data_IF_341527581082
#
_entry.id   IF_341527581082
#
_cell.length_a   1.000
_cell.length_b   1.000
_cell.length_c   1.000
_cell.angle_alpha   90.00
_cell.angle_beta   90.00
_cell.angle_gamma   90.00
#
_symmetry.space_group_name_H-M   'P 1'
#
loop_
_entity.id
_entity.type
_entity.pdbx_description
1 polymer ?
#
# COMPACT_ATOMS: atom_id res chain seq x y z
N UNK A 1 -12.66 -11.79 26.49
CA UNK A 1 -12.03 -12.76 25.49
C UNK A 1 -11.60 -14.03 26.47
N UNK A 2 -12.39 -14.78 26.39
CA UNK A 2 -12.39 -15.75 27.79
C UNK A 2 -11.51 -16.98 27.07
N UNK A 3 -9.95 -16.89 27.25
CA UNK A 3 -9.21 -18.26 27.04
C UNK A 3 -9.71 -19.28 27.36
N UNK A 4 -10.50 -20.37 27.18
CA UNK A 4 -10.36 -21.75 27.56
C UNK A 4 -9.03 -22.45 27.83
N UNK A 5 -8.74 -22.21 28.99
CA UNK A 5 -7.37 -22.43 30.30
C UNK A 5 -7.64 -24.09 30.49
N UNK A 6 -7.02 -25.11 29.47
CA UNK A 6 -6.93 -26.42 30.20
C UNK A 6 -6.20 -26.27 31.27
N UNK A 7 -6.87 -27.73 32.19
CA UNK A 7 -6.40 -28.12 33.31
C UNK A 7 -4.77 -28.10 33.65
N UNK A 8 -4.28 -28.02 32.38
CA UNK A 8 -2.83 -28.32 32.42
C UNK A 8 -2.38 -27.24 32.05
N UNK A 9 -3.00 -26.14 31.28
CA UNK A 9 -2.07 -24.93 31.57
C UNK A 9 -2.71 -23.88 32.95
N UNK A 10 -3.40 -24.15 33.76
CA UNK A 10 -3.36 -23.92 34.92
C UNK A 10 -2.61 -24.34 35.99
N UNK A 11 -2.49 -25.76 36.05
CA UNK A 11 -0.87 -26.39 36.79
C UNK A 11 0.47 -25.28 36.48
N UNK A 12 0.72 -25.53 35.25
CA UNK A 12 1.64 -24.79 34.29
C UNK A 12 1.71 -23.20 35.12
N UNK A 13 1.04 -22.31 34.89
CA UNK A 13 0.43 -21.25 35.86
C UNK A 13 1.08 -21.51 37.29
N UNK A 14 -0.07 -22.04 37.82
CA UNK A 14 0.28 -22.13 39.30
C UNK A 14 1.56 -22.39 39.64
N UNK A 15 2.62 -23.43 38.98
CA UNK A 15 4.14 -23.57 38.97
C UNK A 15 5.30 -22.58 38.85
N UNK A 16 4.83 -21.57 37.63
CA UNK A 16 5.18 -20.14 37.24
C UNK A 16 5.39 -18.99 37.94
N UNK A 17 4.01 -18.92 39.13
CA UNK A 17 3.68 -18.17 40.07
C UNK A 17 4.34 -18.03 41.23
N UNK A 18 4.36 -19.69 41.38
CA UNK A 18 5.52 -20.26 42.53
C UNK A 18 6.48 -19.83 42.41
N UNK A 19 7.29 -20.28 41.37
CA UNK A 19 8.62 -19.84 40.88
C UNK A 19 8.76 -18.32 40.66
N UNK A 20 8.27 -17.25 40.68
CA UNK A 20 7.95 -16.01 40.38
C UNK A 20 7.87 -15.27 41.82
N UNK A 21 7.00 -16.07 43.16
CA UNK A 21 7.40 -15.20 44.01
C UNK A 21 8.14 -15.53 45.61
N UNK A 22 8.81 -17.06 44.49
CA UNK A 22 10.00 -17.22 45.76
C UNK A 22 11.31 -16.53 45.14
N UNK A 23 11.32 -16.03 44.11
CA UNK A 23 12.28 -14.85 43.38
C UNK A 23 12.15 -13.21 44.30
N UNK A 24 11.08 -12.68 44.09
CA UNK A 24 10.82 -11.42 44.97
C UNK A 24 10.58 -11.39 46.58
N UNK A 25 10.31 -12.70 47.10
CA UNK A 25 9.93 -12.49 48.33
C UNK A 25 10.88 -13.06 49.39
N UNK A 26 11.21 -12.15 50.67
CA UNK A 26 11.21 -12.98 51.57
C UNK A 26 10.03 -12.60 52.85
N UNK A 27 8.62 -12.36 52.03
CA UNK A 27 7.86 -12.24 53.04
C UNK A 27 6.59 -13.49 52.80
N UNK A 28 6.89 -13.79 54.19
CA UNK A 28 5.81 -15.44 54.12
C UNK A 28 3.85 -14.49 53.66
N UNK A 29 3.43 -14.54 53.00
CA UNK A 29 1.91 -14.72 52.44
C UNK A 29 0.98 -15.48 53.08
N UNK A 30 0.13 -15.45 54.27
CA UNK A 30 -0.55 -16.36 55.16
C UNK A 30 -1.80 -16.74 53.91
N UNK A 31 -1.60 -17.53 53.32
CA UNK A 31 -2.28 -18.63 52.34
C UNK A 31 -3.75 -18.65 53.44
N UNK A 32 -4.72 -17.84 52.81
CA UNK A 32 -6.20 -18.01 53.48
C UNK A 32 -6.84 -19.25 52.29
N UNK A 33 -7.56 -20.35 53.19
CA UNK A 33 -7.72 -21.72 52.39
C UNK A 33 -9.63 -21.20 51.65
N UNK A 34 -9.09 -20.33 50.56
CA UNK A 34 -10.15 -20.44 49.58
C UNK A 34 -9.95 -21.86 48.49
N UNK A 35 -11.23 -22.26 47.86
CA UNK A 35 -11.63 -23.33 46.92
C UNK A 35 -10.65 -23.26 45.47
N UNK A 36 -10.45 -24.48 45.58
CA UNK A 36 -9.03 -24.65 44.51
C UNK A 36 -8.97 -23.22 43.13
N UNK A 37 -10.33 -23.28 42.80
CA UNK A 37 -11.20 -22.26 41.81
C UNK A 37 -10.47 -21.33 42.07
N UNK A 38 -11.08 -20.47 43.40
CA UNK A 38 -10.80 -19.11 43.21
C UNK A 38 -9.38 -18.95 43.66
N UNK A 39 -8.40 -19.64 43.99
CA UNK A 39 -7.15 -19.37 43.95
C UNK A 39 -6.84 -19.24 42.37
N UNK A 40 -7.08 -20.18 41.52
CA UNK A 40 -6.86 -19.90 39.96
C UNK A 40 -7.24 -18.72 39.74
N UNK A 41 -8.48 -18.35 40.15
CA UNK A 41 -9.42 -17.07 39.71
C UNK A 41 -8.36 -16.11 39.84
N UNK A 42 -8.10 -16.30 41.16
CA UNK A 42 -7.21 -14.53 41.86
C UNK A 42 -5.39 -14.93 41.06
N UNK A 43 -5.40 -16.25 40.91
CA UNK A 43 -3.58 -16.29 40.23
C UNK A 43 -3.87 -15.90 38.89
N UNK A 44 -4.87 -15.68 37.63
CA UNK A 44 -4.79 -15.32 36.51
C UNK A 44 -5.34 -13.79 36.47
N UNK A 45 -5.97 -13.64 37.71
CA UNK A 45 -6.19 -11.92 37.59
C UNK A 45 -4.98 -11.33 37.65
N UNK A 46 -3.95 -11.59 38.38
CA UNK A 46 -2.65 -11.19 38.59
C UNK A 46 -2.10 -10.91 37.89
N UNK A 47 -2.07 -12.01 36.80
CA UNK A 47 -1.32 -12.71 35.90
C UNK A 47 -1.74 -11.65 34.58
N UNK A 48 -3.10 -11.21 34.79
CA UNK A 48 -3.61 -10.18 33.48
C UNK A 48 -3.15 -9.04 33.84
N UNK A 49 -2.94 -8.53 34.90
CA UNK A 49 -2.63 -6.95 35.93
C UNK A 49 -1.13 -6.98 35.33
N UNK A 50 -0.59 -7.96 35.41
CA UNK A 50 1.13 -8.22 35.09
C UNK A 50 1.50 -8.15 33.67
N UNK A 51 0.36 -8.53 32.81
CA UNK A 51 0.47 -8.26 31.56
C UNK A 51 -0.05 -6.93 30.84
N UNK A 52 -0.79 -6.60 31.44
CA UNK A 52 -1.18 -5.23 31.26
C UNK A 52 -0.25 -4.08 31.59
N UNK A 53 0.34 -4.57 32.19
CA UNK A 53 1.67 -3.54 32.94
C UNK A 53 3.04 -3.79 32.42
N UNK A 54 2.75 -4.83 31.35
CA UNK A 54 4.29 -4.83 30.77
C UNK A 54 4.84 -6.11 31.27
N UNK A 55 5.20 -6.12 32.52
CA UNK A 55 6.23 -6.93 32.98
C UNK A 55 6.68 -7.68 33.02
N UNK A 56 5.51 -8.89 32.07
CA UNK A 56 5.74 -9.97 31.60
C UNK A 56 6.33 -9.89 30.23
N UNK A 57 6.91 -9.12 29.41
CA UNK A 57 7.48 -8.32 28.20
C UNK A 57 8.52 -9.83 27.99
N UNK A 58 9.45 -9.52 28.49
CA UNK A 58 10.59 -10.64 28.28
C UNK A 58 10.54 -11.81 28.83
N UNK A 59 9.86 -12.50 28.91
CA UNK A 59 9.35 -13.56 29.60
C UNK A 59 9.20 -14.59 28.08
N UNK A 60 9.61 -15.50 28.39
CA UNK A 60 9.54 -16.98 27.55
C UNK A 60 8.37 -17.80 27.50
N UNK A 61 7.36 -17.85 26.47
CA UNK A 61 6.01 -18.99 26.65
C UNK A 61 5.69 -19.42 25.70
N UNK A 62 5.89 -20.96 25.86
CA UNK A 62 5.16 -21.43 25.10
C UNK A 62 3.68 -21.36 24.18
N UNK A 63 3.92 -21.21 22.93
CA UNK A 63 2.35 -20.76 22.17
C UNK A 63 2.01 -21.86 20.68
N UNK A 64 1.03 -22.21 20.25
CA UNK A 64 1.13 -23.24 18.96
C UNK A 64 0.47 -22.21 18.03
N UNK A 65 1.53 -22.02 17.46
CA UNK A 65 1.61 -21.39 16.27
C UNK A 65 1.46 -22.48 14.62
N UNK A 66 0.38 -21.82 13.79
CA UNK A 66 -0.17 -22.12 12.95
C UNK A 66 1.09 -22.34 12.20
N UNK A 67 1.78 -23.21 11.53
CA UNK A 67 2.58 -22.72 10.48
C UNK A 67 1.66 -22.58 9.17
N UNK A 68 1.77 -20.91 8.09
CA UNK A 68 1.31 -20.64 7.13
C UNK A 68 2.17 -21.13 6.26
N UNK A 69 1.58 -22.35 5.70
CA UNK A 69 2.42 -22.72 4.40
C UNK A 69 1.98 -22.09 3.49
N UNK A 70 3.13 -21.48 3.02
CA UNK A 70 3.52 -20.83 1.85
C UNK A 70 3.54 -21.74 0.65
N UNK A 71 2.35 -21.76 -0.28
CA UNK A 71 2.66 -22.31 -1.80
C UNK A 71 3.28 -22.12 -1.55
N UNK A 72 4.83 -22.91 -1.93
CA UNK A 72 5.99 -22.75 -2.54
C UNK A 72 5.31 -22.43 -3.95
N UNK A 73 5.61 -21.83 -5.10
CA UNK A 73 5.79 -21.58 -6.59
C UNK A 73 6.30 -22.64 -6.78
N UNK A 74 6.24 -23.62 -6.76
CA UNK A 74 6.12 -24.80 -8.21
C UNK A 74 6.27 -24.53 -9.39
N UNK A 75 7.50 -24.11 -9.89
CA UNK A 75 7.63 -24.36 -11.52
C UNK A 75 7.24 -25.54 -12.53
N UNK A 76 6.57 -26.06 -12.67
CA UNK A 76 6.65 -27.28 -13.30
C UNK A 76 7.23 -27.03 -14.94
N UNK A 77 8.38 -26.94 -15.15
CA UNK A 77 9.15 -26.99 -16.21
C UNK A 77 8.11 -27.96 -17.54
N UNK A 78 7.54 -27.93 -18.06
CA UNK A 78 6.65 -28.55 -19.26
C UNK A 78 7.86 -28.48 -20.44
N UNK A 79 7.91 -29.93 -21.31
CA UNK A 79 9.04 -29.12 -22.62
C UNK A 79 7.63 -28.44 -23.27
N UNK A 80 6.99 -27.46 -23.36
CA UNK A 80 6.38 -26.51 -24.00
C UNK A 80 6.23 -24.90 -23.81
N UNK A 81 6.97 -24.88 -22.45
CA UNK A 81 7.01 -23.89 -21.78
C UNK A 81 6.56 -23.84 -20.40
N UNK A 82 6.91 -22.76 -19.30
CA UNK A 82 6.83 -22.37 -17.93
C UNK A 82 5.04 -21.84 -18.10
N UNK A 83 4.29 -22.39 -17.98
CA UNK A 83 2.34 -22.40 -17.51
C UNK A 83 2.49 -22.32 -16.15
N UNK A 84 2.35 -20.84 -15.48
CA UNK A 84 1.94 -20.56 -14.42
C UNK A 84 0.61 -21.33 -14.28
N UNK A 85 0.51 -22.16 -13.56
CA UNK A 85 -0.78 -22.89 -13.17
C UNK A 85 -1.14 -22.72 -11.62
N UNK A 86 -1.71 -21.61 -11.04
CA UNK A 86 -2.38 -21.72 -10.12
C UNK A 86 -3.44 -22.93 -9.60
N UNK A 87 -2.44 -24.03 -10.08
CA UNK A 87 -3.46 -25.04 -9.53
C UNK A 87 -3.44 -25.20 -7.56
N UNK A 88 -4.80 -24.58 -7.32
CA UNK A 88 -4.65 -24.75 -5.97
C UNK A 88 -4.54 -26.86 -5.34
N UNK A 89 -3.69 -27.10 -5.25
CA UNK A 89 -3.00 -28.94 -4.99
C UNK A 89 -4.26 -28.74 -3.84
N UNK A 90 -4.38 -27.68 -3.09
CA UNK A 90 -5.38 -28.15 -1.80
C UNK A 90 -6.90 -29.01 -2.14
N UNK A 91 -7.08 -28.87 -3.42
CA UNK A 91 -8.31 -29.32 -3.99
C UNK A 91 -7.70 -31.25 -4.79
N UNK A 92 -6.63 -31.26 -5.19
CA UNK A 92 -6.17 -31.92 -5.77
C UNK A 92 -5.85 -33.33 -4.70
N UNK A 93 -5.69 -33.42 -3.78
CA UNK A 93 -5.08 -34.22 -2.60
C UNK A 93 -5.57 -33.75 -1.13
N UNK A 94 -6.59 -34.51 -0.99
CA UNK A 94 -7.68 -34.13 0.51
C UNK A 94 -6.83 -34.57 1.92
N UNK A 95 -6.11 -35.58 1.55
CA UNK A 95 -5.12 -36.04 2.41
C UNK A 95 -3.59 -36.02 2.61
N UNK A 96 -3.47 -35.43 2.20
CA UNK A 96 -1.81 -34.51 2.26
C UNK A 96 -1.52 -33.17 3.35
N UNK A 97 -3.13 -32.40 3.12
CA UNK A 97 -3.23 -31.35 4.00
C UNK A 97 -4.48 -31.42 4.87
N UNK A 98 -3.65 -32.03 6.08
CA UNK A 98 -4.74 -32.03 7.11
C UNK A 98 -4.55 -30.68 7.66
N UNK A 99 -5.80 -30.54 8.68
CA UNK A 99 -6.08 -29.07 9.41
C UNK A 99 -4.87 -28.70 10.03
N UNK A 100 -3.97 -27.16 9.53
CA UNK A 100 -3.12 -26.90 10.06
C UNK A 100 -2.33 -27.43 10.63
N UNK A 101 -0.79 -27.82 10.39
CA UNK A 101 0.14 -28.31 11.57
C UNK A 101 0.31 -27.32 12.43
N UNK A 102 -0.42 -27.00 13.55
CA UNK A 102 0.60 -26.49 14.98
C UNK A 102 1.45 -26.84 15.42
N UNK A 103 2.73 -26.08 15.45
CA UNK A 103 3.78 -26.13 16.11
C UNK A 103 4.00 -25.49 17.59
N UNK A 104 4.46 -26.18 18.27
CA UNK A 104 5.14 -25.62 19.52
C UNK A 104 6.15 -24.38 19.72
N UNK A 105 6.13 -23.44 19.47
CA UNK A 105 6.86 -22.58 19.69
C UNK A 105 7.28 -21.60 20.58
N UNK A 106 8.68 -21.22 21.29
CA UNK A 106 9.01 -20.48 22.17
C UNK A 106 9.32 -19.05 21.59
N UNK A 107 8.58 -18.32 22.71
CA UNK A 107 8.50 -17.07 22.11
C UNK A 107 8.37 -15.83 23.29
N UNK A 108 9.09 -14.80 23.09
CA UNK A 108 8.62 -13.60 24.08
C UNK A 108 7.41 -13.39 24.14
N UNK A 109 6.74 -12.85 25.38
CA UNK A 109 5.34 -12.56 26.02
C UNK A 109 4.56 -11.63 24.75
N UNK A 110 5.42 -10.31 24.43
CA UNK A 110 5.33 -9.16 23.27
C UNK A 110 5.18 -9.84 21.94
N UNK A 111 5.92 -11.02 21.87
CA UNK A 111 5.86 -11.48 20.28
C UNK A 111 4.55 -12.54 20.55
N UNK A 112 4.45 -12.76 21.51
CA UNK A 112 3.19 -13.91 21.70
C UNK A 112 2.36 -13.04 21.58
N UNK A 113 1.83 -12.18 21.97
CA UNK A 113 0.66 -11.32 22.23
C UNK A 113 0.31 -10.91 20.72
N UNK A 114 1.35 -9.82 20.20
CA UNK A 114 1.18 -9.72 18.67
C UNK A 114 0.61 -10.72 18.01
N UNK A 115 1.60 -12.02 17.74
CA UNK A 115 0.88 -13.25 16.89
C UNK A 115 -0.68 -13.54 17.11
N UNK A 116 -0.87 -13.73 18.81
CA UNK A 116 -2.05 -14.12 19.40
C UNK A 116 -3.29 -12.95 18.72
N UNK A 117 -2.90 -11.68 18.52
CA UNK A 117 -3.91 -10.24 18.65
C UNK A 117 -4.00 -10.90 16.95
N UNK A 118 -2.97 -11.26 16.12
CA UNK A 118 -3.55 -11.31 14.60
C UNK A 118 -4.21 -12.61 14.65
N UNK A 119 -4.15 -13.44 15.14
CA UNK A 119 -5.32 -14.80 15.06
C UNK A 119 -6.05 -15.09 15.49
N UNK A 120 -6.81 -13.87 16.08
CA UNK A 120 -7.84 -13.46 16.61
C UNK A 120 -8.54 -12.51 15.84
N UNK A 121 -8.04 -11.60 15.11
CA UNK A 121 -8.21 -10.86 14.50
C UNK A 121 -8.90 -11.37 12.91
N UNK A 122 -8.07 -12.45 12.97
CA UNK A 122 -8.55 -13.13 11.68
C UNK A 122 -9.58 -13.80 11.72
N UNK A 123 -9.88 -14.47 13.15
CA UNK A 123 -11.36 -15.50 13.33
C UNK A 123 -12.25 -14.25 13.42
N UNK A 124 -12.34 -12.99 13.89
CA UNK A 124 -13.57 -12.16 13.75
C UNK A 124 -13.86 -11.77 12.89
N UNK A 125 -12.98 -11.44 11.31
CA UNK A 125 -13.54 -11.54 10.27
C UNK A 125 -13.64 -12.33 9.35
N UNK A 126 -15.34 -12.51 9.01
CA UNK A 126 -15.48 -13.41 8.03
C UNK A 126 -14.99 -13.03 6.64
N UNK A 127 -14.21 -13.87 5.95
CA UNK A 127 -13.82 -13.01 4.74
C UNK A 127 -15.00 -13.59 3.51
N UNK A 128 -15.98 -14.75 4.00
CA UNK A 128 -15.82 -15.01 2.73
C UNK A 128 -17.80 -13.33 3.02
N UNK A 129 -18.31 -13.23 4.38
CA UNK A 129 -18.84 -12.35 4.04
C UNK A 129 -18.70 -10.94 3.85
N UNK A 130 -17.09 -10.52 4.07
CA UNK A 130 -16.22 -9.53 3.57
C UNK A 130 -16.16 -9.31 1.71
N UNK A 131 -15.84 -10.74 1.70
CA UNK A 131 -16.32 -10.57 -0.25
C UNK A 131 -17.61 -10.87 -1.05
N UNK A 132 -18.50 -10.84 -0.41
CA UNK A 132 -19.80 -10.65 -0.58
C UNK A 132 -20.27 -8.84 -0.61
N UNK A 133 -20.13 -8.84 0.36
CA UNK A 133 -20.24 -7.09 0.58
C UNK A 133 -19.20 -6.74 -0.36
N UNK A 134 -18.24 -6.86 -0.23
CA UNK A 134 -17.44 -5.73 -1.88
C UNK A 134 -18.14 -5.90 -2.66
N UNK A 135 -18.40 -7.22 -3.47
CA UNK A 135 -18.85 -7.74 -4.72
C UNK A 135 -20.05 -7.29 -5.17
N UNK A 136 -21.06 -6.77 -3.83
CA UNK A 136 -22.48 -6.10 -3.74
C UNK A 136 -22.12 -4.71 -4.37
N UNK A 137 -20.79 -4.01 -3.30
CA UNK A 137 -20.33 -2.68 -3.32
C UNK A 137 -19.81 -2.21 -4.75
N UNK A 138 -19.22 -3.33 -5.42
CA UNK A 138 -18.66 -3.06 -6.67
C UNK A 138 -19.15 -2.92 -7.72
N UNK A 139 -20.32 -3.79 -7.45
CA UNK A 139 -21.83 -4.05 -8.43
C UNK A 139 -22.68 -2.73 -8.61
N UNK A 140 -22.95 -2.00 -7.05
CA UNK A 140 -23.87 -0.91 -7.04
C UNK A 140 -22.87 0.10 -6.88
N UNK A 141 -21.59 0.30 -6.65
CA UNK A 141 -21.37 1.80 -6.41
C UNK A 141 -19.85 1.98 -7.16
N UNK A 142 -19.32 0.56 -8.10
CA UNK A 142 -18.20 0.72 -8.19
C UNK A 142 -17.81 1.84 -9.30
N UNK A 143 -16.65 2.35 -9.46
CA UNK A 143 -15.99 3.31 -10.15
C UNK A 143 -14.64 2.85 -10.82
N UNK A 144 -14.42 2.57 -12.00
CA UNK A 144 -13.11 2.09 -13.15
C UNK A 144 -12.91 3.16 -13.58
N UNK A 145 -11.51 3.49 -13.74
CA UNK A 145 -10.37 4.19 -14.51
C UNK A 145 -9.85 3.55 -15.35
N UNK A 146 -10.36 4.16 -16.65
CA UNK A 146 -9.37 3.69 -17.94
C UNK A 146 -8.54 4.98 -18.29
N UNK A 147 -7.06 4.25 -17.83
CA UNK A 147 -6.42 5.40 -17.96
C UNK A 147 -5.37 4.98 -19.39
N UNK A 148 -5.16 6.52 -20.15
CA UNK A 148 -4.41 6.79 -21.23
C UNK A 148 -5.50 6.23 -22.38
N UNK A 149 -6.68 6.17 -22.48
CA UNK A 149 -7.45 5.76 -23.88
C UNK A 149 -7.15 5.71 -25.04
N UNK A 150 -6.26 7.19 -25.72
CA UNK A 150 -6.28 7.65 -26.97
C UNK A 150 -4.94 6.83 -27.19
N UNK A 151 -4.14 5.42 -26.04
CA UNK A 151 -3.43 4.77 -27.03
C UNK A 151 -3.85 4.05 -28.14
N UNK A 152 -5.16 3.16 -27.54
CA UNK A 152 -5.77 2.60 -28.17
C UNK A 152 -6.97 3.31 -29.53
N UNK A 153 -7.33 4.80 -29.46
CA UNK A 153 -7.98 5.76 -30.53
C UNK A 153 -6.76 5.59 -31.92
N UNK A 154 -7.24 5.39 -33.08
CA UNK A 154 -7.07 5.72 -34.34
C UNK A 154 -7.04 4.33 -34.65
N UNK A 155 -6.93 4.82 -36.41
CA UNK A 155 -6.49 3.49 -37.49
C UNK A 155 -5.77 2.84 -37.70
N UNK A 156 -5.61 1.70 -38.29
CA UNK A 156 -4.04 1.23 -38.35
C UNK A 156 -3.44 1.96 -39.26
N UNK A 157 -2.27 2.29 -39.24
CA UNK A 157 -1.21 2.31 -40.19
C UNK A 157 -0.05 2.05 -40.26
N UNK A 158 -0.46 0.50 -40.56
CA UNK A 158 1.03 -0.08 -40.82
C UNK A 158 0.95 -1.80 -40.53
N UNK A 159 1.83 -2.12 -41.78
CA UNK A 159 1.46 -3.68 -41.97
C UNK A 159 2.54 -4.69 -40.96
N UNK A 160 2.09 -4.84 -39.72
CA UNK A 160 2.85 -5.88 -38.45
C UNK A 160 1.65 -6.62 -38.19
N UNK A 161 2.29 -8.18 -37.29
CA UNK A 161 1.39 -8.50 -36.31
C UNK A 161 1.17 -7.89 -34.81
N UNK A 162 0.62 -6.75 -35.02
CA UNK A 162 0.38 -6.05 -33.81
C UNK A 162 -1.39 -6.05 -33.38
N UNK A 163 -1.28 -5.91 -32.16
CA UNK A 163 -2.67 -5.94 -32.22
C UNK A 163 -3.71 -5.11 -32.16
N UNK A 164 -4.42 -5.44 -32.96
CA UNK A 164 -5.47 -4.34 -33.80
C UNK A 164 -5.80 -3.11 -32.89
N UNK A 165 -5.37 -1.89 -32.47
CA UNK A 165 -6.29 -1.27 -31.46
C UNK A 165 -7.77 -0.80 -31.61
N UNK A 166 -8.13 -0.83 -32.59
CA UNK A 166 -9.90 -1.20 -32.89
C UNK A 166 -10.30 -2.46 -32.06
N UNK A 167 -9.17 -3.55 -31.89
CA UNK A 167 -9.81 -4.94 -31.35
C UNK A 167 -9.97 -4.92 -29.73
N UNK A 168 -8.80 -4.17 -29.63
CA UNK A 168 -8.57 -3.82 -27.81
C UNK A 168 -10.17 -2.81 -27.51
N UNK A 169 -10.50 -1.82 -28.52
CA UNK A 169 -11.86 -1.06 -27.74
C UNK A 169 -13.16 -2.24 -28.45
N UNK A 170 -13.21 -3.28 -28.87
CA UNK A 170 -14.28 -4.08 -29.27
C UNK A 170 -14.28 -4.92 -28.15
N UNK A 171 -12.71 -5.10 -27.00
CA UNK A 171 -13.14 -6.28 -26.74
C UNK A 171 -13.49 -5.66 -25.36
N UNK A 172 -13.29 -4.27 -24.92
CA UNK A 172 -14.04 -3.21 -23.97
C UNK A 172 -15.20 -2.85 -23.84
N UNK A 173 -15.79 -3.01 -24.81
CA UNK A 173 -17.16 -2.58 -25.05
C UNK A 173 -18.12 -3.08 -24.12
N UNK A 174 -18.34 -4.40 -24.04
CA UNK A 174 -18.87 -5.73 -23.49
C UNK A 174 -18.76 -5.04 -22.29
N UNK A 175 -17.86 -4.99 -21.84
CA UNK A 175 -17.35 -4.21 -19.78
C UNK A 175 -18.48 -3.32 -19.64
N UNK A 176 -18.00 -2.17 -20.54
CA UNK A 176 -18.55 -0.39 -20.74
C UNK A 176 -20.36 -1.23 -21.09
N UNK A 177 -20.39 -1.75 -21.59
CA UNK A 177 -22.03 -1.99 -21.57
C UNK A 177 -22.97 -2.84 -21.06
N UNK A 178 -22.19 -3.52 -20.20
CA UNK A 178 -22.50 -4.58 -18.76
C UNK A 178 -22.44 -5.77 -19.09
N UNK A 179 -21.65 -6.45 -18.70
CA UNK A 179 -21.40 -8.20 -18.62
C UNK A 179 -21.68 -8.77 -17.30
N UNK A 180 -21.29 -10.18 -17.22
CA UNK A 180 -20.61 -10.74 -16.07
C UNK A 180 -19.06 -11.39 -16.27
N UNK A 181 -18.44 -10.77 -15.31
CA UNK A 181 -17.17 -11.12 -15.19
C UNK A 181 -16.66 -11.83 -14.35
N UNK A 182 -15.87 -13.36 -14.25
CA UNK A 182 -15.13 -14.04 -13.31
C UNK A 182 -14.15 -13.51 -12.90
N UNK A 183 -13.74 -13.24 -11.27
CA UNK A 183 -13.21 -12.88 -10.67
C UNK A 183 -12.49 -13.84 -9.67
N UNK A 184 -11.29 -13.98 -8.49
CA UNK A 184 -11.37 -14.85 -8.01
C UNK A 184 -12.31 -15.03 -6.53
N UNK A 185 -13.12 -14.06 -6.58
CA UNK A 185 -13.67 -13.70 -5.26
C UNK A 185 -15.33 -13.77 -5.91
N UNK A 186 -15.69 -13.93 -7.24
CA UNK A 186 -16.88 -14.30 -7.56
C UNK A 186 -17.22 -13.76 -8.71
N UNK A 187 -18.10 -13.72 -9.22
CA UNK A 187 -18.48 -13.11 -10.61
C UNK A 187 -19.07 -11.85 -10.04
N UNK A 188 -18.94 -10.75 -10.99
CA UNK A 188 -18.91 -9.10 -10.82
C UNK A 188 -19.46 -8.89 -12.23
N UNK A 189 -21.12 -8.25 -11.82
CA UNK A 189 -21.46 -7.49 -13.28
C UNK A 189 -21.72 -5.90 -13.09
N UNK A 190 -21.50 -5.58 -14.42
CA UNK A 190 -20.52 -4.63 -14.65
C UNK A 190 -21.74 -3.34 -15.12
N UNK A 191 -23.00 -3.63 -15.10
CA UNK A 191 -24.20 -2.78 -15.62
C UNK A 191 -24.21 -1.52 -14.58
N UNK A 192 -24.14 -0.90 -13.95
CA UNK A 192 -23.99 -0.11 -12.72
C UNK A 192 -22.76 0.56 -12.31
N UNK A 193 -21.59 0.08 -12.73
CA UNK A 193 -20.09 0.44 -12.81
C UNK A 193 -19.86 1.47 -13.53
N UNK A 194 -19.89 2.68 -13.11
CA UNK A 194 -18.85 3.99 -13.36
C UNK A 194 -17.98 3.91 -14.08
N UNK A 195 -17.45 3.92 -15.51
CA UNK A 195 -16.29 3.89 -16.25
C UNK A 195 -16.00 5.32 -16.41
N UNK A 196 -14.70 5.97 -16.14
CA UNK A 196 -14.01 7.29 -16.45
C UNK A 196 -12.95 7.03 -16.84
N UNK A 197 -12.70 7.32 -18.47
CA UNK A 197 -11.56 7.33 -18.91
C UNK A 197 -10.88 8.52 -19.13
N UNK A 198 -9.94 8.81 -18.90
CA UNK A 198 -8.96 9.03 -19.30
C UNK A 198 -7.94 9.28 -20.52
N UNK A 199 -7.07 10.29 -21.31
CA UNK A 199 -6.60 10.15 -22.00
C UNK A 199 -6.04 11.65 -22.69
N UNK A 200 -4.77 11.56 -23.26
CA UNK A 200 -4.16 12.96 -23.71
C UNK A 200 -4.47 13.83 -24.97
N UNK A 201 -4.95 13.09 -26.14
CA UNK A 201 -5.25 13.42 -27.41
C UNK A 201 -4.81 14.07 -28.09
N UNK A 202 -2.95 14.30 -27.54
CA UNK A 202 -1.91 15.02 -28.42
C UNK A 202 -1.87 14.68 -29.77
N UNK A 203 -2.13 13.13 -30.45
CA UNK A 203 -1.90 12.49 -31.88
C UNK A 203 -3.60 12.53 -32.44
N UNK A 204 -4.16 11.81 -31.82
CA UNK A 204 -5.49 11.26 -31.72
C UNK A 204 -6.26 12.52 -31.18
N UNK A 205 -7.57 12.14 -31.65
CA UNK A 205 -8.98 12.93 -31.08
C UNK A 205 -10.00 11.63 -30.61
N UNK A 206 -10.69 12.46 -29.69
CA UNK A 206 -11.34 11.51 -28.52
C UNK A 206 -13.01 10.63 -30.25
N UNK A 207 -12.93 11.32 -31.11
CA UNK A 207 -13.51 11.13 -32.27
C UNK A 207 -12.86 9.90 -32.61
N UNK A 208 -11.93 9.51 -32.71
CA UNK A 208 -10.93 8.23 -33.02
C UNK A 208 -11.17 7.06 -32.52
N UNK A 209 -12.12 7.41 -31.61
CA UNK A 209 -12.74 5.78 -30.85
C UNK A 209 -13.58 5.11 -31.60
N UNK A 210 -14.11 4.17 -31.52
CA UNK A 210 -15.00 3.44 -32.24
C UNK A 210 -16.44 3.97 -32.10
N UNK A 211 -17.53 4.33 -32.82
CA UNK A 211 -18.58 5.16 -32.53
C UNK A 211 -19.34 4.67 -31.52
N UNK A 212 -19.50 3.38 -30.70
CA UNK A 212 -19.99 2.81 -30.20
C UNK A 212 -19.43 2.92 -29.05
N UNK A 213 -17.94 3.16 -28.47
CA UNK A 213 -17.17 3.67 -27.33
C UNK A 213 -17.49 5.25 -27.28
N UNK A 214 -17.91 5.62 -28.11
CA UNK A 214 -18.10 6.90 -28.08
C UNK A 214 -19.53 7.69 -27.65
N UNK A 215 -20.36 6.81 -28.00
CA UNK A 215 -21.49 6.71 -27.50
C UNK A 215 -22.15 6.50 -25.85
N UNK A 216 -21.00 5.29 -25.19
CA UNK A 216 -20.70 4.72 -24.10
C UNK A 216 -19.89 5.70 -23.26
N UNK A 217 -19.28 6.87 -23.60
CA UNK A 217 -18.88 7.97 -22.68
C UNK A 217 -19.40 9.84 -23.56
N UNK A 218 -20.63 9.60 -23.59
CA UNK A 218 -21.08 11.12 -23.94
C UNK A 218 -20.57 12.24 -23.47
N UNK A 219 -19.99 12.16 -21.50
CA UNK A 219 -19.87 13.17 -20.90
C UNK A 219 -18.54 13.49 -21.43
N UNK A 220 -17.97 14.55 -21.91
CA UNK A 220 -16.40 15.30 -22.02
C UNK A 220 -16.28 16.11 -21.33
N UNK A 221 -15.48 16.29 -20.78
CA UNK A 221 -14.47 17.43 -19.59
C UNK A 221 -13.35 17.26 -19.98
N UNK A 222 -12.88 18.75 -20.70
CA UNK A 222 -11.52 18.68 -20.87
C UNK A 222 -10.90 19.38 -19.66
N UNK A 223 -9.62 19.68 -19.36
CA UNK A 223 -9.04 19.60 -18.37
C UNK A 223 -7.96 20.93 -18.45
N UNK A 224 -8.28 22.16 -17.76
CA UNK A 224 -7.55 23.05 -17.85
C UNK A 224 -6.10 23.22 -17.52
N UNK A 225 -5.19 23.82 -18.67
CA UNK A 225 -3.57 23.27 -18.37
C UNK A 225 -3.39 24.27 -16.22
N UNK A 226 -2.64 23.59 -15.90
CA UNK A 226 -2.36 24.30 -14.58
C UNK A 226 -1.08 25.72 -14.81
N UNK A 227 -2.06 26.49 -13.79
CA UNK A 227 -1.29 27.59 -13.51
C UNK A 227 -0.29 27.65 -12.62
N UNK A 228 0.41 29.07 -12.14
CA UNK A 228 1.47 28.85 -11.04
C UNK A 228 1.18 29.28 -9.76
N UNK A 229 -0.41 29.25 -9.68
CA UNK A 229 -0.98 29.53 -8.55
C UNK A 229 -1.29 27.76 -8.17
N UNK A 230 -1.56 27.11 -8.97
CA UNK A 230 -1.96 25.99 -8.89
C UNK A 230 -0.62 24.87 -8.60
N UNK A 231 0.23 25.26 -9.17
CA UNK A 231 1.43 24.49 -9.05
C UNK A 231 2.32 24.67 -7.67
N UNK A 232 1.91 25.81 -6.77
CA UNK A 232 2.06 26.55 -5.47
C UNK A 232 1.10 25.98 -4.65
N UNK A 233 0.06 25.89 -5.14
CA UNK A 233 -1.10 25.10 -3.99
C UNK A 233 -0.57 23.26 -4.20
N UNK A 234 -0.14 22.79 -5.11
CA UNK A 234 -0.42 21.19 -4.84
C UNK A 234 1.50 21.48 -4.59
N UNK A 235 1.99 22.34 -4.48
CA UNK A 235 3.93 21.92 -3.21
C UNK A 235 3.22 21.80 -1.70
N UNK A 236 2.07 22.58 -1.32
CA UNK A 236 1.97 22.87 -0.13
C UNK A 236 0.66 22.36 0.50
N UNK A 237 -0.45 22.90 -0.14
CA UNK A 237 -1.57 22.15 0.40
C UNK A 237 -2.08 20.74 0.65
N UNK A 238 -1.81 19.76 -0.22
CA UNK A 238 -2.55 18.63 0.26
C UNK A 238 -1.39 17.62 1.09
N UNK A 239 -2.30 16.71 1.91
CA UNK A 239 -1.63 16.40 3.03
C UNK A 239 -0.05 15.28 2.82
N UNK A 240 -0.07 15.15 1.06
CA UNK A 240 1.15 14.34 1.39
C UNK A 240 1.68 15.54 0.03
N UNK A 241 2.22 17.02 0.42
CA UNK A 241 2.53 17.63 -0.86
C UNK A 241 4.04 16.76 -0.56
N UNK A 242 4.87 17.65 -1.84
CA UNK A 242 5.82 17.30 -2.71
C UNK A 242 6.72 17.94 -0.93
N UNK A 243 6.59 18.77 -0.80
CA UNK A 243 7.54 19.90 0.28
C UNK A 243 7.99 18.88 1.19
N UNK A 244 6.58 18.32 1.94
CA UNK A 244 6.25 17.89 2.95
C UNK A 244 7.22 16.35 2.78
N UNK A 245 6.75 15.74 1.91
CA UNK A 245 7.25 14.31 1.91
C UNK A 245 8.92 14.31 1.66
N UNK A 246 9.69 15.62 1.08
CA UNK A 246 11.24 15.64 0.96
C UNK A 246 11.68 16.19 1.89
N UNK A 247 11.16 16.53 2.79
CA UNK A 247 10.97 17.26 4.51
C UNK A 247 11.48 16.52 5.34
N UNK A 248 10.45 15.79 5.27
CA UNK A 248 10.34 13.68 6.15
C UNK A 248 10.83 12.71 6.01
N UNK A 249 11.86 12.33 4.36
CA UNK A 249 12.87 11.66 3.55
C UNK A 249 14.17 11.79 3.94
N UNK A 250 14.08 13.21 3.94
CA UNK A 250 15.45 13.88 4.52
C UNK A 250 16.01 13.77 5.95
N UNK A 251 14.44 14.27 6.71
CA UNK A 251 14.74 14.06 8.54
C UNK A 251 15.01 12.79 8.80
N UNK A 252 15.17 11.89 8.08
CA UNK A 252 15.57 10.19 8.46
C UNK A 252 17.22 10.36 8.43
N UNK A 253 17.72 11.21 7.72
CA UNK A 253 19.56 11.19 7.69
C UNK A 253 19.31 12.55 9.12
N UNK A 254 18.55 13.23 9.67
CA UNK A 254 18.84 14.50 10.50
C UNK A 254 18.85 15.49 10.33
N UNK A 255 18.62 15.90 8.37
CA UNK A 255 18.57 16.72 7.81
C UNK A 255 17.17 17.75 8.00
N UNK A 256 16.90 18.85 8.53
CA UNK A 256 15.84 20.04 8.72
C UNK A 256 15.99 20.64 7.29
N UNK A 257 14.90 20.61 6.16
CA UNK A 257 14.77 21.65 5.23
C UNK A 257 13.99 22.75 5.83
N UNK A 258 14.04 23.56 5.36
CA UNK A 258 13.32 24.97 5.25
C UNK A 258 13.05 25.55 4.04
N UNK A 259 12.14 25.52 3.42
CA UNK A 259 11.16 26.06 2.40
C UNK A 259 11.28 27.87 2.37
N UNK A 260 11.44 28.35 1.82
CA UNK A 260 11.04 29.65 1.61
C UNK A 260 10.03 30.00 0.85
N UNK A 261 8.70 31.12 0.82
CA UNK A 261 7.71 31.40 0.15
C UNK A 261 8.31 31.61 -1.30
N UNK A 262 8.87 32.62 -1.22
CA UNK A 262 10.10 32.86 -2.48
C UNK A 262 10.68 31.97 -3.46
N UNK A 263 11.20 30.86 -2.72
CA UNK A 263 11.58 29.66 -3.33
C UNK A 263 10.56 28.80 -3.81
N UNK A 264 9.49 28.54 -3.28
CA UNK A 264 7.94 27.63 -3.52
C UNK A 264 7.35 28.64 -4.78
N UNK A 265 7.57 29.70 -5.11
CA UNK A 265 7.35 31.04 -6.31
C UNK A 265 7.93 30.62 -7.18
N UNK A 266 9.25 30.82 -7.09
CA UNK A 266 10.42 30.20 -7.98
C UNK A 266 10.14 28.85 -8.93
N UNK A 267 10.27 27.82 -7.46
CA UNK A 267 9.68 26.44 -8.44
C UNK A 267 8.45 26.17 -9.13
N UNK A 268 7.33 27.12 -8.89
CA UNK A 268 6.23 26.84 -9.32
C UNK A 268 6.14 27.23 -10.54
N UNK A 269 6.98 29.08 -10.52
CA UNK A 269 7.32 29.29 -11.92
C UNK A 269 8.27 28.82 -13.05
N UNK A 270 9.39 28.03 -12.29
CA UNK A 270 10.19 27.46 -13.14
C UNK A 270 8.99 26.27 -13.71
N UNK A 271 8.61 25.43 -12.72
CA UNK A 271 7.68 24.25 -13.22
C UNK A 271 6.20 24.91 -15.23
N UNK A 272 5.73 26.11 -14.17
CA UNK A 272 4.76 26.41 -15.46
C UNK A 272 6.02 26.94 -16.81
N UNK A 273 6.96 27.65 -16.91
CA UNK A 273 8.04 27.62 -17.65
C UNK A 273 8.24 26.73 -18.78
N UNK A 274 8.19 25.42 -17.70
CA UNK A 274 8.68 24.24 -18.84
C UNK A 274 7.81 23.59 -19.57
N UNK A 275 6.44 23.86 -18.59
CA UNK A 275 5.51 23.14 -19.46
C UNK A 275 5.01 23.68 -20.37
N UNK A 276 5.21 24.82 -20.52
CA UNK A 276 4.57 25.78 -21.79
C UNK A 276 5.59 25.67 -23.05
N UNK A 277 7.10 25.63 -22.78
CA UNK A 277 8.18 25.31 -23.63
C UNK A 277 8.55 23.76 -24.17
N UNK A 278 8.07 22.83 -23.47
CA UNK A 278 8.00 21.54 -23.73
C UNK A 278 6.79 20.60 -23.56
N UNK A 279 6.59 19.11 -23.64
CA UNK A 279 5.70 18.42 -23.11
C UNK A 279 5.05 18.71 -22.29
N UNK A 280 3.81 19.86 -22.04
CA UNK A 280 3.31 19.51 -20.81
C UNK A 280 2.90 18.10 -19.99
N UNK A 281 3.35 18.40 -18.88
CA UNK A 281 3.14 16.69 -18.02
C UNK A 281 2.60 17.12 -17.20
N UNK A 282 1.80 18.23 -17.10
CA UNK A 282 1.31 18.91 -15.47
C UNK A 282 2.05 18.63 -14.26
N UNK A 283 1.13 18.73 -13.25
CA UNK A 283 1.98 18.39 -12.00
C UNK A 283 2.97 17.66 -12.15
N UNK A 284 3.47 16.14 -12.72
CA UNK A 284 4.51 15.27 -12.53
C UNK A 284 6.04 16.38 -12.64
N UNK A 285 5.99 17.32 -13.67
CA UNK A 285 7.39 18.11 -13.75
C UNK A 285 7.69 18.55 -12.06
N UNK A 286 6.55 18.58 -11.41
CA UNK A 286 6.79 19.30 -9.74
C UNK A 286 8.34 18.58 -9.16
N UNK A 287 7.87 16.66 -9.71
CA UNK A 287 9.05 15.92 -8.96
C UNK A 287 10.36 16.38 -9.46
N UNK A 288 10.30 16.29 -10.84
CA UNK A 288 11.63 16.22 -11.72
C UNK A 288 12.21 17.76 -11.03
N UNK A 289 11.27 18.36 -10.80
CA UNK A 289 12.48 19.47 -10.46
C UNK A 289 12.94 19.41 -8.87
N UNK A 290 11.78 19.17 -8.32
CA UNK A 290 12.54 19.30 -6.89
C UNK A 290 13.73 18.29 -6.55
N UNK A 291 13.49 17.02 -7.88
CA UNK A 291 14.58 15.96 -7.20
C UNK A 291 16.10 16.66 -7.67
N UNK A 292 15.86 17.36 -9.22
CA UNK A 292 16.82 18.39 -9.29
C UNK A 292 17.57 19.62 -8.39
N UNK A 293 16.59 20.12 -8.09
CA UNK A 293 16.71 21.05 -6.86
C UNK A 293 17.67 20.38 -5.16
N UNK A 294 17.25 19.48 -4.73
CA UNK A 294 17.66 18.68 -3.89
C UNK A 294 19.20 17.75 -3.81
N UNK A 295 19.18 17.07 -5.85
CA UNK A 295 19.88 16.28 -5.92
C UNK A 295 21.17 16.46 -4.68
N UNK A 296 21.79 17.50 -4.79
CA UNK A 296 22.90 17.64 -3.66
C UNK A 296 23.31 17.43 -2.48
N UNK A 297 22.06 18.19 -2.01
CA UNK A 297 21.51 17.97 -0.35
C UNK A 297 21.18 16.41 -0.29
N UNK A 298 19.97 15.82 -0.96
CA UNK A 298 20.07 14.00 -0.76
C UNK A 298 21.15 13.52 -1.00
N UNK A 299 22.13 13.50 -1.70
CA UNK A 299 23.49 13.08 -2.13
C UNK A 299 24.30 13.14 -0.81
N UNK A 300 24.73 14.45 -0.56
CA UNK A 300 25.08 14.79 0.98
C UNK A 300 24.88 14.29 2.08
N UNK A 301 23.29 14.24 1.82
CA UNK A 301 22.77 14.34 3.41
C UNK A 301 23.39 13.71 4.87
N UNK A 302 23.95 12.18 4.71
CA UNK A 302 24.42 11.33 5.51
C UNK A 302 25.77 12.34 6.03
N UNK A 303 27.02 12.97 5.05
CA UNK A 303 27.97 13.83 5.14
C UNK A 303 27.88 15.18 5.62
N UNK A 304 26.84 15.59 5.62
CA UNK A 304 26.31 17.18 5.85
C UNK A 304 26.81 17.82 7.64
N UNK A 305 27.79 18.52 7.42
CA UNK A 305 27.97 19.27 8.80
C UNK A 305 26.68 19.85 9.30
N UNK A 306 26.13 20.76 8.17
CA UNK A 306 25.09 21.67 8.48
C UNK A 306 23.70 20.79 8.31
N UNK A 307 23.02 20.42 9.48
CA UNK A 307 22.29 19.55 9.15
C UNK A 307 20.50 20.63 9.25
N UNK A 308 20.95 22.06 9.31
CA UNK A 308 19.26 23.14 9.32
C UNK A 308 19.74 23.62 7.70
N UNK A 309 19.18 23.14 6.17
CA UNK A 309 19.26 23.99 4.90
C UNK A 309 18.15 24.32 4.33
N UNK A 310 18.40 25.68 4.26
CA UNK A 310 17.36 26.60 3.84
C UNK A 310 17.23 26.79 2.50
N UNK A 311 16.15 26.74 1.80
CA UNK A 311 16.10 27.14 0.43
C UNK A 311 15.28 28.10 0.27
N UNK A 312 15.74 28.73 -0.64
CA UNK A 312 15.66 29.99 -1.24
C UNK A 312 15.77 30.05 -2.95
N UNK A 313 14.80 31.01 -2.73
CA UNK A 313 15.16 32.01 -4.57
C UNK A 313 15.89 31.63 -5.35
N UNK A 314 17.26 32.10 -5.00
CA UNK A 314 18.34 31.97 -5.36
C UNK A 314 18.89 31.01 -5.35
N UNK A 315 18.66 29.64 -4.64
CA UNK A 315 19.09 28.56 -4.62
C UNK A 315 18.73 27.50 -5.65
N UNK A 316 17.35 27.52 -5.95
CA UNK A 316 16.46 27.58 -6.51
C UNK A 316 16.82 27.90 -8.15
N UNK A 317 17.14 29.03 -8.60
CA UNK A 317 17.58 29.69 -9.74
C UNK A 317 18.84 29.34 -9.99
N UNK A 318 20.03 28.66 -8.94
CA UNK A 318 21.62 28.73 -9.18
C UNK A 318 21.09 27.26 -9.60
N UNK A 319 20.55 26.22 -8.89
CA UNK A 319 19.96 24.62 -9.39
C UNK A 319 19.82 24.25 -10.36
N UNK A 320 18.65 25.05 -10.83
CA UNK A 320 18.09 25.07 -12.27
C UNK A 320 18.70 26.28 -13.57
N UNK A 321 19.65 26.89 -13.61
CA UNK A 321 19.89 27.46 -14.33
C UNK A 321 20.61 26.78 -15.67
N UNK A 322 21.08 25.25 -15.32
CA UNK A 322 21.81 24.63 -16.13
C UNK A 322 20.66 23.96 -17.18
N UNK A 323 19.43 24.30 -16.71
CA UNK A 323 18.39 23.15 -17.54
C UNK A 323 17.72 24.83 -18.19
N UNK A 324 17.67 25.66 -18.23
CA UNK A 324 17.02 26.52 -18.77
C UNK A 324 18.23 27.01 -20.37
N UNK A 325 19.26 26.87 -20.40
CA UNK A 325 20.64 27.16 -21.22
C UNK A 325 20.79 25.85 -21.98
N UNK A 326 20.30 24.79 -21.63
CA UNK A 326 20.17 23.68 -22.74
C UNK A 326 18.80 22.99 -22.69
N UNK A 327 18.33 23.34 -23.54
CA UNK A 327 17.16 22.91 -24.59
C UNK A 327 17.42 20.94 -24.96
N UNK A 328 18.58 20.82 -24.78
CA UNK A 328 18.85 18.91 -24.99
C UNK A 328 18.60 18.27 -23.71
N UNK A 329 19.50 19.13 -22.86
CA UNK A 329 19.37 18.38 -21.10
C UNK A 329 17.84 18.63 -20.85
N UNK A 330 17.14 19.31 -20.99
CA UNK A 330 15.44 19.39 -20.74
C UNK A 330 14.92 18.62 -21.23
N UNK A 331 14.65 17.98 -22.09
CA UNK A 331 14.34 16.71 -22.80
C UNK A 331 14.73 15.47 -21.87
N UNK A 332 16.41 15.09 -21.86
CA UNK A 332 16.21 14.25 -20.90
C UNK A 332 16.44 13.83 -19.54
N UNK A 333 16.41 15.53 -18.45
CA UNK A 333 16.44 15.30 -17.45
C UNK A 333 14.91 15.63 -16.59
N UNK A 334 14.49 16.58 -17.69
CA UNK A 334 12.62 16.63 -17.30
C UNK A 334 12.07 16.07 -17.87
#
# INVERSE_FOLDING_TARGET
>A
MLVRVDADLARDAQRFLGDFLEEEEGESVLVEEGTEFEQLQRTREKLRQLLREGKLNNRLVEIEVRERFFPGRFEIITSQGVEEMDIAIQELIPGLFGPGRTKKRKMRVDEAMEYLIQEEEQKLIDMEQVARIALERVEQSGIIFLDEIDKIAGRESGHGPDVSREGVQRDLLPIIEGTTVSTRYGTVRTDHILFIAAGAFHVTKPSDLIPELQGRFPIRVELDPLTVEDFKRILTEPKNSLIKQYTALLATEGVTLEFTPDAIDAIAHFAYAVNEQTENIGARRLHTIMEKVLEDISFEAPDLKEKHQRIDAEYVRRKLAGIVQNQDLSRYIL
#
